data_IF_726567915567
#
_entry.id   IF_726567915567
#
_cell.length_a   1.000
_cell.length_b   1.000
_cell.length_c   1.000
_cell.angle_alpha   90.00
_cell.angle_beta   90.00
_cell.angle_gamma   90.00
#
_symmetry.space_group_name_H-M   'P 1'
#
loop_
_entity.id
_entity.type
_entity.pdbx_description
1 polymer ?
#
# COMPACT_ATOMS: atom_id res chain seq x y z
N UNK A 1 -17.59 -11.71 -12.35
CA UNK A 1 -16.57 -12.67 -11.19
C UNK A 1 -15.63 -11.48 -10.78
N UNK A 2 -15.52 -11.05 -9.46
CA UNK A 2 -15.06 -10.05 -8.84
C UNK A 2 -13.70 -11.01 -8.16
N UNK A 3 -13.35 -12.34 -8.64
CA UNK A 3 -12.60 -12.87 -7.67
C UNK A 3 -11.26 -13.22 -8.21
N UNK A 4 -10.65 -12.50 -8.82
CA UNK A 4 -9.18 -11.94 -9.62
C UNK A 4 -8.60 -11.82 -7.79
N UNK A 5 -7.18 -12.22 -8.01
CA UNK A 5 -6.45 -12.49 -6.85
C UNK A 5 -6.73 -12.88 -5.73
N UNK A 6 -7.56 -13.55 -5.63
CA UNK A 6 -7.67 -14.89 -4.76
C UNK A 6 -7.39 -16.25 -4.81
N UNK A 7 -6.80 -16.59 -6.29
CA UNK A 7 -6.42 -17.46 -6.68
C UNK A 7 -5.46 -17.37 -7.72
N UNK A 8 -4.13 -17.99 -7.42
CA UNK A 8 -3.15 -17.75 -8.72
C UNK A 8 -3.13 -17.82 -10.39
N UNK A 9 -4.01 -18.66 -10.35
CA UNK A 9 -4.55 -19.04 -11.79
C UNK A 9 -5.40 -17.83 -12.37
N UNK A 10 -5.74 -16.87 -11.94
CA UNK A 10 -6.76 -15.80 -12.02
C UNK A 10 -6.33 -14.32 -11.76
N UNK A 11 -4.96 -14.54 -11.84
CA UNK A 11 -4.11 -13.14 -11.33
C UNK A 11 -4.50 -12.33 -12.38
N UNK A 12 -4.42 -12.68 -14.23
CA UNK A 12 -3.70 -11.68 -14.91
C UNK A 12 -5.21 -11.13 -15.51
N UNK A 13 -6.62 -11.46 -14.98
CA UNK A 13 -7.74 -10.60 -14.94
C UNK A 13 -8.41 -11.20 -16.55
N UNK A 14 -9.50 -10.35 -16.87
CA UNK A 14 -9.50 -10.30 -18.45
C UNK A 14 -9.55 -8.88 -19.36
N UNK A 15 -9.30 -8.29 -18.40
CA UNK A 15 -9.23 -6.90 -18.82
C UNK A 15 -7.76 -5.56 -18.01
N UNK A 16 -7.21 -5.19 -18.94
CA UNK A 16 -5.88 -4.41 -17.96
C UNK A 16 -6.63 -3.83 -16.29
N UNK A 17 -5.85 -3.54 -15.28
CA UNK A 17 -6.35 -2.94 -14.59
C UNK A 17 -7.50 -3.81 -13.61
N UNK A 18 -7.76 -5.04 -13.85
CA UNK A 18 -8.83 -6.09 -13.19
C UNK A 18 -8.01 -6.53 -11.96
N UNK A 19 -6.60 -6.02 -11.83
CA UNK A 19 -5.90 -6.53 -10.80
C UNK A 19 -6.52 -5.98 -9.51
N UNK A 20 -6.79 -4.21 -9.71
CA UNK A 20 -6.92 -3.16 -8.89
C UNK A 20 -8.18 -3.54 -7.99
N UNK A 21 -9.40 -3.45 -9.29
CA UNK A 21 -10.77 -3.66 -9.29
C UNK A 21 -11.15 -4.85 -8.07
N UNK A 22 -10.32 -6.08 -8.13
CA UNK A 22 -10.24 -7.32 -7.11
C UNK A 22 -10.34 -7.32 -6.06
N UNK A 23 -9.16 -5.78 -5.84
CA UNK A 23 -8.52 -5.60 -4.23
C UNK A 23 -9.77 -4.72 -4.03
N UNK A 24 -9.96 -4.11 -4.65
CA UNK A 24 -10.82 -2.83 -4.05
C UNK A 24 -12.33 -3.31 -3.84
N UNK A 25 -12.99 -4.86 -4.67
CA UNK A 25 -14.22 -4.91 -4.35
C UNK A 25 -14.28 -6.11 -2.96
N UNK A 26 -12.68 -6.78 -2.97
CA UNK A 26 -12.64 -7.68 -1.44
C UNK A 26 -12.61 -6.53 -0.08
N UNK A 27 -11.89 -5.44 -0.64
CA UNK A 27 -11.79 -4.32 0.35
C UNK A 27 -13.38 -3.86 0.81
N UNK A 28 -14.18 -3.47 0.40
CA UNK A 28 -15.28 -3.24 0.53
C UNK A 28 -16.14 -3.67 1.01
N UNK A 29 -16.07 -5.89 0.42
CA UNK A 29 -16.71 -6.25 1.28
C UNK A 29 -16.57 -6.55 2.40
N UNK A 30 -14.94 -6.27 3.46
CA UNK A 30 -14.89 -6.31 4.49
C UNK A 30 -14.95 -4.93 5.15
N UNK A 31 -15.08 -4.19 4.20
CA UNK A 31 -15.08 -2.14 5.01
C UNK A 31 -16.51 -1.89 6.07
N UNK A 32 -17.34 -2.38 5.77
CA UNK A 32 -18.30 -2.28 6.97
C UNK A 32 -17.92 -2.77 8.57
N UNK A 33 -17.65 -3.95 8.62
CA UNK A 33 -16.62 -4.59 9.41
C UNK A 33 -15.62 -3.66 10.49
N UNK A 34 -15.06 -2.83 9.37
CA UNK A 34 -13.88 -2.10 9.85
C UNK A 34 -14.12 -1.38 10.11
N UNK A 35 -15.40 -0.07 9.67
CA UNK A 35 -15.74 0.77 9.85
C UNK A 35 -16.45 0.62 11.32
N UNK A 36 -17.37 -0.22 12.08
CA UNK A 36 -17.23 -1.41 13.44
C UNK A 36 -16.62 -1.03 14.25
N UNK A 37 -15.31 -1.68 14.15
CA UNK A 37 -14.25 -2.48 14.73
C UNK A 37 -13.22 -0.68 15.16
N UNK A 38 -12.76 -0.42 14.15
CA UNK A 38 -11.86 0.80 14.37
C UNK A 38 -12.65 1.98 14.73
N UNK A 39 -13.11 2.72 15.76
CA UNK A 39 -13.79 3.67 16.58
C UNK A 39 -12.62 4.47 16.91
N UNK A 40 -11.25 4.77 16.60
CA UNK A 40 -10.63 5.50 16.81
C UNK A 40 -9.07 5.27 16.62
N UNK A 41 -8.13 6.45 17.04
CA UNK A 41 -6.77 6.95 16.56
C UNK A 41 -5.98 5.76 17.11
N UNK A 42 -6.27 4.76 18.39
CA UNK A 42 -5.10 3.90 19.10
C UNK A 42 -5.76 2.32 17.71
N UNK A 43 -6.71 2.30 17.75
CA UNK A 43 -7.33 0.91 17.06
C UNK A 43 -6.54 1.00 15.93
N UNK A 44 -6.89 2.46 14.81
CA UNK A 44 -6.36 2.73 13.77
C UNK A 44 -4.88 2.47 13.23
N UNK A 45 -3.96 2.73 14.62
CA UNK A 45 -2.34 2.32 14.06
C UNK A 45 -1.98 1.23 14.65
N UNK A 46 -2.57 0.98 15.71
CA UNK A 46 -2.19 -1.12 15.51
C UNK A 46 -3.03 -1.85 14.43
N UNK A 47 -4.47 -1.52 13.67
CA UNK A 47 -4.54 -1.95 12.66
C UNK A 47 -3.54 -1.84 11.67
N UNK A 48 -2.97 -0.54 11.34
CA UNK A 48 -1.92 -0.30 10.97
C UNK A 48 -0.77 -0.82 10.74
N UNK A 49 -0.70 -0.88 12.06
CA UNK A 49 0.80 -2.15 12.32
C UNK A 49 0.58 -2.83 12.27
N UNK A 50 -0.40 -3.83 12.37
CA UNK A 50 -0.85 -5.35 11.75
C UNK A 50 -0.84 -5.60 10.12
N UNK A 51 -1.52 -4.34 9.18
CA UNK A 51 -2.16 -5.01 8.09
C UNK A 51 0.12 -5.07 7.72
N UNK A 52 0.49 -3.80 8.13
CA UNK A 52 2.44 -3.80 7.81
C UNK A 52 3.02 -5.14 7.90
N UNK A 53 2.89 -5.87 8.80
CA UNK A 53 3.36 -6.89 9.42
C UNK A 53 3.41 -7.99 8.75
N UNK A 54 1.50 -7.91 8.41
CA UNK A 54 0.69 -9.06 7.18
C UNK A 54 1.72 -8.76 5.75
N UNK A 55 1.59 -7.39 5.50
CA UNK A 55 2.11 -7.22 4.08
C UNK A 55 3.67 -7.54 3.73
N UNK A 56 4.42 -7.42 4.91
CA UNK A 56 5.85 -7.70 5.30
C UNK A 56 6.22 -8.96 5.16
N UNK A 57 5.34 -10.27 6.22
CA UNK A 57 5.32 -11.57 5.96
C UNK A 57 4.83 -11.98 4.64
N UNK A 58 3.68 -11.66 4.27
CA UNK A 58 3.42 -11.53 2.49
C UNK A 58 4.41 -11.51 1.58
N UNK A 59 4.86 -10.57 1.55
CA UNK A 59 6.36 -10.26 0.57
C UNK A 59 7.33 -11.65 0.81
N UNK A 60 7.60 -11.44 2.07
CA UNK A 60 8.50 -12.59 2.37
C UNK A 60 8.26 -13.98 1.80
N UNK A 61 6.96 -14.30 2.01
CA UNK A 61 6.50 -15.78 1.71
C UNK A 61 6.29 -15.92 0.12
N UNK A 62 6.17 -15.04 -0.78
CA UNK A 62 6.62 -14.75 -2.16
C UNK A 62 7.77 -14.36 -2.46
N UNK A 63 8.45 -14.50 -1.76
CA UNK A 63 10.07 -14.12 -2.41
C UNK A 63 11.07 -15.13 -3.30
N UNK A 64 11.60 -14.92 -4.33
CA UNK A 64 12.11 -15.67 -5.21
C UNK A 64 10.92 -16.29 -6.38
N UNK A 65 9.71 -16.41 -5.81
CA UNK A 65 8.49 -16.92 -6.62
C UNK A 65 9.14 -16.21 -8.82
N UNK A 66 8.46 -16.60 -9.06
CA UNK A 66 8.08 -16.73 -10.54
C UNK A 66 6.45 -16.74 -11.20
N UNK A 67 7.10 -15.74 -12.36
CA UNK A 67 5.58 -15.78 -13.03
C UNK A 67 4.28 -15.87 -12.35
N UNK A 68 3.17 -16.05 -12.69
CA UNK A 68 1.53 -16.15 -11.97
C UNK A 68 1.85 -15.99 -10.21
N UNK A 69 2.50 -17.19 -9.82
CA UNK A 69 2.86 -16.81 -8.40
C UNK A 69 3.13 -15.57 -7.81
N UNK A 70 4.68 -14.65 -8.30
CA UNK A 70 4.80 -13.58 -8.08
C UNK A 70 3.88 -12.52 -8.47
N UNK A 71 3.36 -12.30 -9.51
CA UNK A 71 1.79 -11.46 -9.73
C UNK A 71 0.77 -12.12 -8.52
N UNK A 72 0.50 -13.07 -8.20
CA UNK A 72 -0.57 -13.43 -7.24
C UNK A 72 0.05 -12.54 -6.43
N UNK A 73 1.42 -12.90 -5.89
CA UNK A 73 2.04 -12.27 -4.47
C UNK A 73 1.93 -10.81 -3.92
N UNK A 74 2.46 -9.99 -5.61
CA UNK A 74 2.45 -8.96 -5.39
C UNK A 74 0.66 -8.15 -6.03
N UNK A 75 -0.42 -8.77 -6.56
CA UNK A 75 -1.39 -8.30 -6.64
C UNK A 75 -2.61 -8.60 -5.73
N UNK A 76 -2.09 -9.66 -4.43
CA UNK A 76 -3.75 -9.63 -3.32
C UNK A 76 -3.97 -8.43 -2.38
N UNK A 77 -5.25 -9.04 -1.99
CA UNK A 77 -5.24 -7.87 -0.71
C UNK A 77 -4.37 -8.03 0.00
N UNK A 78 -3.87 -9.08 0.72
CA UNK A 78 -3.01 -8.53 1.51
C UNK A 78 -1.79 -7.96 1.64
N UNK A 79 -0.99 -7.93 0.04
CA UNK A 79 -0.19 -7.13 -0.87
C UNK A 79 -0.35 -5.62 -0.07
N UNK A 80 -1.87 -5.21 -0.71
CA UNK A 80 -2.17 -3.82 -0.46
C UNK A 80 -3.01 -3.48 0.79
N UNK A 81 -3.14 -4.66 2.14
CA UNK A 81 -4.22 -3.97 2.80
C UNK A 81 -3.77 -2.74 3.96
N UNK A 82 -2.49 -2.53 3.78
CA UNK A 82 -1.80 -2.00 4.20
C UNK A 82 -1.96 -0.03 4.11
N UNK A 83 -2.74 -0.05 2.48
CA UNK A 83 -2.47 1.36 2.17
C UNK A 83 -3.75 1.75 2.49
N UNK A 84 -5.03 0.61 2.86
CA UNK A 84 -6.36 1.25 2.94
C UNK A 84 -6.16 1.33 4.52
N UNK A 85 -5.59 0.39 5.46
CA UNK A 85 -4.99 0.82 6.66
C UNK A 85 -4.71 2.30 7.12
N UNK A 86 -3.60 3.11 6.03
CA UNK A 86 -2.84 3.70 6.46
C UNK A 86 -3.91 5.13 5.92
N UNK A 87 -4.92 5.24 5.18
CA UNK A 87 -5.78 6.25 5.35
C UNK A 87 -7.42 6.22 6.19
N UNK A 88 -7.28 4.82 6.87
CA UNK A 88 -7.86 4.96 7.89
C UNK A 88 -7.66 5.55 9.18
N UNK A 89 -5.88 5.53 9.43
CA UNK A 89 -5.55 6.01 10.64
C UNK A 89 -5.13 7.46 9.80
N UNK A 90 -4.79 8.01 9.07
CA UNK A 90 -4.89 8.92 8.13
C UNK A 90 -6.09 9.92 8.53
N UNK A 91 -6.98 9.66 8.36
CA UNK A 91 -8.54 9.61 8.69
C UNK A 91 -8.75 9.75 10.20
N UNK A 92 -7.85 8.81 10.95
CA UNK A 92 -8.02 9.55 12.23
C UNK A 92 -7.47 10.41 13.07
N UNK A 93 -6.21 10.77 12.13
CA UNK A 93 -5.12 11.62 12.26
C UNK A 93 -5.84 13.26 12.61
N UNK A 94 -6.49 13.48 10.88
CA UNK A 94 -6.88 14.62 10.70
C UNK A 94 -8.48 14.84 11.13
N UNK A 95 -9.18 14.00 11.70
CA UNK A 95 -10.24 14.17 12.58
C UNK A 95 -10.03 14.85 13.57
N UNK A 96 -9.00 14.18 14.31
CA UNK A 96 -8.55 14.99 15.91
C UNK A 96 -7.98 16.37 15.12
N UNK A 97 -7.06 16.76 14.46
CA UNK A 97 -6.88 18.15 14.24
C UNK A 97 -7.56 18.79 13.41
N UNK A 98 -8.90 18.22 13.32
CA UNK A 98 -9.93 19.27 12.43
C UNK A 98 -10.52 19.64 13.77
N UNK A 99 -10.71 18.77 14.75
CA UNK A 99 -11.66 19.13 15.73
C UNK A 99 -10.81 19.75 16.56
N UNK A 100 -8.88 19.46 17.23
CA UNK A 100 -8.60 20.84 17.64
C UNK A 100 -8.49 22.18 17.23
N UNK A 101 -8.50 21.96 15.96
CA UNK A 101 -8.40 23.45 14.86
C UNK A 101 -8.89 23.53 13.65
N UNK A 102 -10.52 23.56 12.91
CA UNK A 102 -10.45 23.96 12.05
C UNK A 102 -9.42 24.42 10.56
N UNK A 103 -8.96 25.02 10.83
CA UNK A 103 -7.82 25.68 10.15
C UNK A 103 -6.61 24.70 9.52
N UNK A 104 -6.13 24.30 11.19
CA UNK A 104 -5.30 22.96 10.89
C UNK A 104 -5.14 22.24 9.92
N UNK A 105 -7.08 21.55 9.80
CA UNK A 105 -7.18 20.63 9.30
C UNK A 105 -7.45 20.88 8.04
N UNK A 106 -7.93 21.72 7.31
CA UNK A 106 -8.11 22.37 6.18
C UNK A 106 -6.72 22.28 5.58
N UNK A 107 -5.70 23.25 6.04
CA UNK A 107 -4.01 22.95 5.82
C UNK A 107 -3.58 21.87 5.31
N UNK A 108 -3.62 20.52 6.45
CA UNK A 108 -3.36 18.80 6.31
C UNK A 108 -3.95 18.72 5.12
N UNK A 109 -5.40 18.83 4.75
CA UNK A 109 -5.92 18.63 3.74
C UNK A 109 -5.28 19.21 2.45
N UNK A 110 -5.37 20.12 2.67
CA UNK A 110 -4.67 20.86 1.24
C UNK A 110 -3.24 20.59 1.26
N UNK A 111 -2.29 20.66 2.02
CA UNK A 111 -1.43 19.86 1.75
C UNK A 111 -1.04 18.45 1.40
N UNK A 112 -2.06 17.20 2.14
CA UNK A 112 -2.11 16.46 1.85
C UNK A 112 -2.49 16.65 -0.01
N UNK A 113 -3.44 16.91 -0.31
CA UNK A 113 -3.80 16.95 -1.83
C UNK A 113 -2.69 17.38 -2.38
N UNK A 114 -2.29 18.53 -2.43
CA UNK A 114 -0.86 18.97 -3.03
C UNK A 114 0.30 17.95 -2.81
N UNK A 115 0.39 17.21 -2.52
CA UNK A 115 1.49 16.44 -1.69
C UNK A 115 1.38 15.19 -2.90
N UNK A 116 -0.29 14.76 -3.09
CA UNK A 116 -0.55 13.93 -4.16
C UNK A 116 -0.03 14.19 -5.48
N UNK A 117 -0.79 15.23 -5.75
CA UNK A 117 -0.57 16.21 -7.02
C UNK A 117 0.43 15.81 -7.12
N UNK A 118 1.82 16.51 -6.32
CA UNK A 118 3.48 16.96 -6.62
C UNK A 118 3.44 15.71 -6.95
N UNK A 119 3.39 14.40 -6.27
CA UNK A 119 4.09 12.68 -6.63
C UNK A 119 3.56 12.14 -7.82
N UNK A 120 2.40 12.58 -8.15
CA UNK A 120 1.73 12.19 -9.94
C UNK A 120 2.51 12.81 -10.70
N UNK A 121 2.49 14.45 -10.50
CA UNK A 121 2.79 15.21 -11.63
C UNK A 121 4.66 15.50 -11.75
N UNK A 122 5.22 14.60 -10.42
CA UNK A 122 7.16 15.09 -10.28
C UNK A 122 7.40 12.96 -10.02
N UNK A 123 6.58 12.28 -10.58
CA UNK A 123 6.37 10.66 -10.15
C UNK A 123 8.57 10.60 -10.99
N UNK A 124 8.72 10.57 -11.97
CA UNK A 124 9.58 10.46 -12.77
C UNK A 124 11.10 11.45 -12.55
N UNK A 125 10.81 12.27 -11.95
CA UNK A 125 11.71 13.01 -11.35
C UNK A 125 12.40 12.62 -10.25
N UNK A 126 11.19 12.55 -9.23
CA UNK A 126 11.13 11.96 -8.03
C UNK A 126 11.82 10.97 -7.63
N UNK A 127 11.56 9.67 -9.10
CA UNK A 127 12.43 8.41 -9.35
C UNK A 127 13.86 8.83 -9.43
N UNK A 128 14.52 9.89 -10.33
CA UNK A 128 15.41 10.25 -10.58
C UNK A 128 16.47 10.25 -9.37
N UNK A 129 15.67 11.74 -8.62
CA UNK A 129 16.26 11.82 -7.46
C UNK A 129 16.47 11.01 -6.48
N UNK A 130 15.82 9.99 -6.30
CA UNK A 130 15.74 8.95 -5.50
C UNK A 130 17.34 8.01 -5.88
N UNK A 131 17.66 7.90 -7.04
CA UNK A 131 18.32 6.81 -6.93
C UNK A 131 19.51 7.58 -7.38
N UNK A 132 19.81 9.25 -7.35
CA UNK A 132 20.82 9.61 -7.35
C UNK A 132 21.29 9.82 -5.50
N UNK A 133 20.41 9.97 -5.10
CA UNK A 133 20.69 10.18 -3.40
C UNK A 133 21.17 8.63 -2.67
N UNK A 134 20.50 7.75 -3.29
CA UNK A 134 20.65 6.46 -2.43
C UNK A 134 21.44 5.90 -3.30
N UNK A 135 22.56 6.28 -4.26
CA UNK A 135 23.19 5.65 -5.25
C UNK A 135 22.57 4.52 -5.89
N UNK A 136 23.12 4.40 -6.95
CA UNK A 136 22.82 3.15 -7.67
C UNK A 136 23.10 1.89 -7.19
N UNK A 137 22.57 1.97 -6.24
CA UNK A 137 22.80 -0.01 -5.69
C UNK A 137 21.83 -1.09 -6.77
N UNK A 138 22.95 -0.52 -7.49
CA UNK A 138 22.67 -1.82 -9.26
C UNK A 138 23.92 -2.94 -8.63
N UNK A 139 23.04 -3.82 -8.04
CA UNK A 139 23.51 -5.03 -8.04
C UNK A 139 25.49 -5.67 -8.21
N UNK A 140 25.91 -5.64 -7.79
CA UNK A 140 27.25 -5.02 -7.78
C UNK A 140 28.08 -5.73 -6.41
N UNK A 141 27.15 -5.65 -5.28
CA UNK A 141 28.53 -5.44 -3.88
C UNK A 141 27.36 -6.71 -3.17
N UNK A 142 26.47 -7.49 -3.56
CA UNK A 142 25.95 -8.47 -3.12
C UNK A 142 26.37 -10.01 -3.47
N UNK A 143 26.28 -9.72 -4.57
CA UNK A 143 26.56 -11.08 -5.41
C UNK A 143 28.36 -12.01 -5.61
N UNK A 144 29.15 -11.15 -4.97
CA UNK A 144 30.49 -11.59 -4.53
C UNK A 144 30.92 -12.07 -3.28
N UNK A 145 30.05 -11.79 -2.09
CA UNK A 145 30.14 -12.25 -0.79
C UNK A 145 29.87 -14.27 -0.77
N UNK A 146 29.23 -14.91 -1.96
CA UNK A 146 28.62 -15.98 -1.81
C UNK A 146 29.61 -17.15 -3.07
N UNK A 147 30.97 -16.61 -3.43
CA UNK A 147 31.32 -17.14 -4.61
C UNK A 147 32.87 -17.44 -4.27
N UNK A 148 33.37 -18.03 -2.81
CA UNK A 148 34.47 -18.31 -2.33
C UNK A 148 34.37 -19.37 -1.74
#
# INVERSE_FOLDING_TARGET
MFVFNFVPNHVTGFVMASWSIGVEMAFYAIFPLLVFAITGLARSVVFLAVTVFLAANWALAFQGTKGGLALFGSFSLMAHLFYFAAGIAGYHVWLRLRRASPLIGRLVFAASLLTIAGLICFSSQIAVFFETILGTSSGAGVRTAWAT
#
